data_IF_151074942278
#
_entry.id   IF_151074942278
#
_cell.length_a   1.000
_cell.length_b   1.000
_cell.length_c   1.000
_cell.angle_alpha   90.00
_cell.angle_beta   90.00
_cell.angle_gamma   90.00
#
_symmetry.space_group_name_H-M   'P 1'
#
loop_
_entity.id
_entity.type
_entity.pdbx_description
1 polymer ?
#
# COMPACT_ATOMS: atom_id res chain seq x y z
N UNK A 1 -1.08 -27.73 4.04
CA UNK A 1 -1.14 -26.12 4.08
C UNK A 1 -2.51 -25.38 4.28
N UNK A 2 -2.30 -24.48 5.52
CA UNK A 2 -3.22 -23.67 5.92
C UNK A 2 -2.99 -22.07 5.31
N UNK A 3 -4.01 -21.89 4.80
CA UNK A 3 -3.83 -19.86 4.38
C UNK A 3 -4.26 -19.61 5.55
N UNK A 4 -3.68 -18.59 5.93
CA UNK A 4 -3.39 -17.57 6.69
C UNK A 4 -4.29 -15.89 6.45
N UNK A 5 -3.22 -15.34 5.28
CA UNK A 5 -3.25 -14.35 4.18
C UNK A 5 -3.79 -14.61 2.89
N UNK A 6 -4.75 -14.23 2.43
CA UNK A 6 -4.82 -13.32 1.20
C UNK A 6 -4.52 -12.49 0.44
N UNK A 7 -4.35 -11.73 -0.93
CA UNK A 7 -4.52 -10.79 -1.49
C UNK A 7 -5.77 -10.62 -1.22
N UNK A 8 -6.55 -9.55 -1.52
CA UNK A 8 -7.86 -9.22 -2.20
C UNK A 8 -8.32 -9.54 -3.40
N UNK A 9 -9.27 -10.01 -4.15
CA UNK A 9 -9.76 -10.34 -4.99
C UNK A 9 -10.25 -9.01 -5.58
N UNK A 10 -10.54 -7.85 -5.18
CA UNK A 10 -11.50 -7.18 -5.93
C UNK A 10 -10.49 -5.77 -6.21
N UNK A 11 -10.64 -5.36 -7.47
CA UNK A 11 -10.03 -4.18 -7.77
C UNK A 11 -10.35 -3.23 -8.09
N UNK A 12 -11.87 -3.10 -7.15
CA UNK A 12 -12.92 -1.70 -7.86
C UNK A 12 -12.01 -1.02 -6.81
N UNK A 13 -11.69 -0.59 -5.69
CA UNK A 13 -11.23 -0.08 -5.05
C UNK A 13 -9.94 1.00 -5.40
N UNK A 14 -8.70 -0.12 -5.82
CA UNK A 14 -7.25 0.26 -6.31
C UNK A 14 -7.62 0.39 -8.05
N UNK A 15 -8.72 0.62 -8.55
CA UNK A 15 -8.83 1.11 -9.65
C UNK A 15 -9.32 3.27 -9.85
N UNK A 16 -10.06 2.64 -8.88
CA UNK A 16 -11.03 4.29 -8.32
C UNK A 16 -9.58 4.53 -8.21
N UNK A 17 -8.53 4.59 -6.88
CA UNK A 17 -7.79 5.05 -6.45
C UNK A 17 -6.86 5.45 -7.94
N UNK A 18 -6.61 4.64 -8.78
CA UNK A 18 -5.48 5.05 -9.84
C UNK A 18 -6.23 5.92 -10.91
N UNK A 19 -7.40 6.10 -10.93
CA UNK A 19 -8.03 6.93 -11.83
C UNK A 19 -8.24 8.42 -11.29
N UNK A 20 -8.53 8.13 -10.00
CA UNK A 20 -8.78 9.51 -8.92
C UNK A 20 -7.66 10.12 -9.12
N UNK A 21 -6.87 9.61 -8.74
CA UNK A 21 -4.84 9.98 -8.13
C UNK A 21 -4.64 10.43 -9.35
N UNK A 22 -4.75 9.97 -10.30
CA UNK A 22 -3.96 10.13 -11.70
C UNK A 22 -4.79 11.50 -12.86
N UNK A 23 -6.26 11.78 -12.30
CA UNK A 23 -6.38 12.91 -12.60
C UNK A 23 -6.02 14.18 -11.77
N UNK A 24 -5.96 14.07 -10.27
CA UNK A 24 -5.54 14.84 -9.02
C UNK A 24 -3.99 15.33 -9.66
N UNK A 25 -3.10 14.03 -10.20
CA UNK A 25 -1.79 14.82 -10.38
C UNK A 25 -1.99 15.59 -11.30
N UNK A 26 -2.39 15.02 -12.39
CA UNK A 26 -2.62 15.74 -14.00
C UNK A 26 -2.55 17.14 -13.86
N UNK A 27 -3.64 17.23 -12.68
CA UNK A 27 -4.62 18.62 -12.52
C UNK A 27 -3.61 19.65 -11.77
N UNK A 28 -2.75 18.94 -10.59
CA UNK A 28 -1.63 19.78 -10.55
C UNK A 28 -0.54 19.76 -10.97
N UNK A 29 0.35 19.04 -12.09
CA UNK A 29 1.33 18.93 -12.59
C UNK A 29 0.94 19.92 -13.69
N UNK A 30 -0.41 19.91 -14.40
CA UNK A 30 -0.59 21.10 -15.39
C UNK A 30 -0.71 22.33 -15.00
N UNK A 31 -1.98 22.38 -14.02
CA UNK A 31 -2.80 23.47 -13.81
C UNK A 31 -1.92 24.59 -12.55
N UNK A 32 -1.19 23.87 -12.06
CA UNK A 32 -0.29 25.02 -11.39
C UNK A 32 0.65 25.70 -12.05
N UNK A 33 1.70 24.86 -12.78
CA UNK A 33 1.93 25.79 -13.82
C UNK A 33 1.33 26.95 -14.51
N UNK A 34 0.63 26.37 -15.37
CA UNK A 34 -0.71 27.49 -16.06
C UNK A 34 -1.11 28.61 -15.44
N UNK A 35 -1.41 28.24 -13.93
CA UNK A 35 -2.23 29.21 -12.62
C UNK A 35 -1.09 30.61 -12.68
N UNK A 36 0.47 30.19 -12.28
CA UNK A 36 1.57 30.72 -12.80
C UNK A 36 1.58 32.03 -13.07
N UNK A 37 1.54 31.75 -14.76
CA UNK A 37 1.90 32.00 -15.47
C UNK A 37 0.46 32.96 -16.47
N UNK A 38 -0.47 32.27 -15.98
CA UNK A 38 -1.51 33.22 -16.00
C UNK A 38 -2.02 34.69 -15.55
N UNK A 39 -1.54 34.34 -14.07
CA UNK A 39 -1.18 35.44 -12.80
C UNK A 39 -0.38 36.29 -13.26
N UNK A 40 1.10 36.16 -13.83
CA UNK A 40 1.90 36.74 -14.01
C UNK A 40 2.74 36.12 -15.68
N UNK A 41 2.52 36.73 -16.44
CA UNK A 41 2.60 36.44 -18.01
C UNK A 41 4.22 37.13 -18.14
N UNK A 42 4.77 38.11 -17.30
CA UNK A 42 6.31 38.13 -17.57
C UNK A 42 7.01 37.42 -16.91
N UNK A 43 6.52 36.73 -16.45
CA UNK A 43 7.46 35.03 -15.77
C UNK A 43 7.56 34.27 -17.66
N UNK A 44 6.71 34.28 -17.93
CA UNK A 44 7.24 33.37 -19.61
C UNK A 44 8.59 33.93 -20.21
N UNK A 45 8.79 35.16 -19.92
CA UNK A 45 10.33 35.26 -20.00
C UNK A 45 11.38 34.74 -19.37
N UNK A 46 11.65 34.57 -18.22
CA UNK A 46 12.07 34.44 -17.29
C UNK A 46 12.61 32.60 -17.21
N UNK A 47 13.73 32.63 -17.61
CA UNK A 47 14.32 30.92 -17.70
C UNK A 47 14.05 30.08 -16.48
N UNK A 48 14.52 30.68 -15.27
CA UNK A 48 14.04 30.13 -13.76
C UNK A 48 12.44 29.49 -13.44
N UNK A 49 11.51 30.85 -14.07
CA UNK A 49 10.34 30.59 -13.89
C UNK A 49 9.89 29.11 -15.10
N UNK A 50 10.29 28.96 -15.70
CA UNK A 50 10.52 27.41 -16.53
C UNK A 50 11.24 26.44 -15.75
N UNK A 51 11.84 26.52 -15.04
CA UNK A 51 12.65 25.65 -14.10
C UNK A 51 11.75 25.16 -13.10
N UNK A 52 11.17 25.93 -12.04
CA UNK A 52 10.36 25.81 -11.48
C UNK A 52 8.88 25.35 -11.93
N UNK A 53 8.53 25.51 -12.76
CA UNK A 53 7.36 24.94 -13.14
C UNK A 53 7.81 23.87 -13.67
N UNK A 54 8.90 22.90 -14.24
CA UNK A 54 9.25 21.95 -14.68
C UNK A 54 9.63 20.90 -13.34
N UNK A 55 10.43 21.48 -12.98
CA UNK A 55 9.89 21.01 -11.23
C UNK A 55 8.80 20.51 -10.57
N UNK A 56 7.62 21.51 -10.16
CA UNK A 56 6.49 21.56 -9.94
C UNK A 56 5.98 19.94 -11.04
N UNK A 57 6.21 19.87 -12.10
CA UNK A 57 5.48 19.05 -12.94
C UNK A 57 6.13 17.60 -12.58
N UNK A 58 7.02 18.01 -12.60
CA UNK A 58 8.38 16.21 -12.37
C UNK A 58 7.96 15.58 -10.95
N UNK A 59 7.81 16.81 -9.53
CA UNK A 59 7.24 16.45 -8.19
C UNK A 59 6.11 15.60 -8.06
N UNK A 60 5.02 16.47 -8.91
CA UNK A 60 3.46 15.88 -8.90
C UNK A 60 3.94 14.61 -9.84
N UNK A 61 4.35 14.67 -10.62
CA UNK A 61 4.59 13.05 -11.48
C UNK A 61 4.50 12.38 -10.63
N UNK A 62 6.23 12.32 -9.90
CA UNK A 62 6.48 11.03 -9.33
C UNK A 62 5.66 10.73 -8.17
N UNK A 63 5.44 12.09 -6.91
CA UNK A 63 3.74 11.36 -6.34
C UNK A 63 2.70 10.72 -7.11
N UNK A 64 2.47 11.43 -7.73
CA UNK A 64 1.13 10.63 -8.63
C UNK A 64 1.79 8.86 -9.13
N UNK A 65 3.09 8.71 -9.71
CA UNK A 65 3.25 7.41 -9.59
C UNK A 65 3.24 6.77 -8.88
N UNK A 66 3.91 7.19 -7.68
CA UNK A 66 4.32 6.33 -6.35
C UNK A 66 3.31 6.06 -5.80
N UNK A 67 2.23 7.03 -5.82
CA UNK A 67 1.22 6.74 -4.92
C UNK A 67 0.26 5.96 -5.28
N UNK A 68 -0.09 5.97 -6.69
CA UNK A 68 -1.87 5.47 -7.34
C UNK A 68 -0.65 4.19 -8.75
N UNK A 69 -0.11 4.52 -8.96
CA UNK A 69 0.19 3.73 -10.35
C UNK A 69 1.41 2.63 -9.87
N UNK A 70 2.03 3.02 -9.54
CA UNK A 70 3.36 1.87 -8.46
C UNK A 70 2.29 0.94 -7.76
N UNK A 71 1.10 1.08 -6.71
CA UNK A 71 0.57 -0.14 -6.18
C UNK A 71 -0.18 -1.17 -7.00
N UNK A 72 -0.82 -0.51 -8.49
CA UNK A 72 -1.57 -0.58 -9.08
C UNK A 72 -1.05 -2.09 -9.66
N UNK A 73 0.57 -1.44 -10.19
CA UNK A 73 1.20 -2.50 -11.11
C UNK A 73 1.82 -3.68 -9.36
N UNK A 74 2.29 -3.09 -8.59
CA UNK A 74 2.43 -4.00 -7.44
C UNK A 74 1.15 -5.31 -7.41
N UNK A 75 0.47 -4.96 -7.42
CA UNK A 75 -0.77 -6.04 -7.34
C UNK A 75 -0.75 -6.85 -8.26
N UNK A 76 -0.40 -7.00 -9.22
CA UNK A 76 -0.22 -7.60 -10.30
C UNK A 76 0.93 -8.56 -9.91
N UNK A 77 1.48 -8.06 -9.60
CA UNK A 77 3.31 -8.80 -9.59
C UNK A 77 3.45 -10.00 -7.90
N UNK A 78 2.20 -9.54 -7.13
CA UNK A 78 2.37 -10.12 -5.86
C UNK A 78 1.62 -12.03 -6.25
N UNK A 79 1.76 -12.77 -5.30
CA UNK A 79 1.18 -14.08 -5.13
C UNK A 79 -0.13 -13.67 -4.78
N UNK A 80 -1.06 -14.49 -4.87
CA UNK A 80 -2.57 -14.44 -4.72
C UNK A 80 -2.57 -15.18 -3.00
N UNK A 81 -1.80 -16.12 -2.36
CA UNK A 81 -1.90 -15.95 -1.01
C UNK A 81 -0.22 -15.71 -0.96
N UNK A 82 -0.69 -15.00 0.33
CA UNK A 82 1.28 -14.27 1.14
C UNK A 82 1.52 -14.85 2.24
N UNK A 83 0.44 -15.52 3.41
CA UNK A 83 0.73 -16.44 4.23
C UNK A 83 0.26 -17.55 4.40
N UNK A 84 0.49 -18.45 4.47
CA UNK A 84 0.31 -19.94 5.15
C UNK A 84 1.39 -20.65 5.66
N UNK A 85 0.83 -21.85 6.12
CA UNK A 85 1.50 -22.85 6.97
C UNK A 85 0.85 -24.02 7.38
N UNK A 86 1.98 -25.05 7.91
CA UNK A 86 1.58 -26.67 7.95
C UNK A 86 2.29 -26.54 9.45
N UNK A 87 2.26 -27.83 9.51
CA UNK A 87 2.45 -28.33 10.86
C UNK A 87 4.16 -27.98 11.63
N UNK A 88 4.97 -27.53 10.28
CA UNK A 88 6.38 -27.46 10.98
C UNK A 88 6.72 -25.76 10.60
N UNK A 89 6.21 -25.37 9.20
CA UNK A 89 6.67 -24.17 9.07
C UNK A 89 5.84 -23.34 8.46
N UNK A 90 6.00 -21.95 8.72
CA UNK A 90 5.51 -20.57 8.09
C UNK A 90 5.79 -20.42 6.89
N UNK A 91 4.73 -20.17 5.34
CA UNK A 91 5.85 -20.07 4.42
C UNK A 91 5.13 -18.22 4.24
N UNK A 92 5.95 -17.75 3.70
CA UNK A 92 5.62 -15.92 3.67
C UNK A 92 6.33 -15.57 2.06
N UNK A 93 4.89 -15.38 0.84
CA UNK A 93 4.73 -15.35 -0.03
C UNK A 93 4.94 -13.94 -0.40
N UNK A 94 5.60 -12.92 -0.48
CA UNK A 94 5.59 -11.95 -0.74
C UNK A 94 6.64 -10.95 -1.57
N UNK A 95 7.26 -9.56 -1.57
CA UNK A 95 8.43 -9.53 -2.17
C UNK A 95 9.41 -10.30 -1.82
N UNK A 96 9.78 -10.24 -0.20
CA UNK A 96 10.44 -11.62 -0.14
C UNK A 96 9.90 -12.63 0.42
N UNK A 97 10.44 -13.67 -0.15
CA UNK A 97 9.83 -15.39 0.52
C UNK A 97 10.72 -15.72 1.56
N UNK A 98 10.37 -16.46 2.47
CA UNK A 98 10.94 -16.76 3.63
C UNK A 98 9.68 -18.31 3.32
N UNK A 99 10.67 -19.27 4.44
CA UNK A 99 9.99 -20.06 5.66
C UNK A 99 10.99 -20.67 6.71
N UNK A 100 10.03 -19.88 7.27
CA UNK A 100 10.17 -19.95 8.87
C UNK A 100 9.87 -21.55 9.57
N UNK A 101 10.93 -21.65 10.45
CA UNK A 101 10.22 -22.84 11.42
C UNK A 101 9.16 -22.59 12.63
N UNK A 102 8.07 -22.96 12.62
CA UNK A 102 7.11 -22.66 13.57
C UNK A 102 8.20 -22.86 15.15
N UNK A 103 8.69 -24.05 15.49
CA UNK A 103 9.24 -24.03 17.04
C UNK A 103 10.40 -22.68 16.89
N UNK A 104 10.58 -21.97 15.64
CA UNK A 104 11.93 -21.07 15.73
C UNK A 104 11.08 -19.17 16.32
N UNK A 105 9.80 -19.55 16.48
CA UNK A 105 9.27 -18.40 16.43
C UNK A 105 9.22 -17.80 18.03
N UNK A 106 9.81 -16.45 17.71
CA UNK A 106 10.09 -16.28 19.56
C UNK A 106 9.30 -15.31 20.24
N UNK A 107 9.17 -14.54 18.91
CA UNK A 107 8.12 -13.15 18.92
C UNK A 107 7.79 -12.66 17.71
N UNK A 108 7.47 -11.81 17.33
CA UNK A 108 6.43 -11.33 16.09
C UNK A 108 5.54 -10.10 16.50
N UNK A 109 6.03 -8.93 16.07
CA UNK A 109 5.44 -7.69 15.95
C UNK A 109 4.99 -7.57 15.00
N UNK A 110 3.11 -7.24 14.95
CA UNK A 110 2.27 -6.78 13.71
C UNK A 110 2.07 -5.47 13.74
N UNK A 111 1.73 -4.97 12.47
CA UNK A 111 1.40 -3.87 12.14
C UNK A 111 0.62 -3.61 10.82
N UNK A 112 -0.84 -3.65 11.39
CA UNK A 112 -1.63 -2.95 10.42
C UNK A 112 -1.51 -1.31 9.41
N UNK A 113 -1.58 -1.33 8.60
CA UNK A 113 -1.33 0.08 7.31
C UNK A 113 -2.46 0.24 6.91
N UNK A 114 -3.00 1.22 7.04
CA UNK A 114 -4.12 1.26 5.39
C UNK A 114 -3.35 2.31 4.63
N UNK A 115 -3.76 2.20 3.15
CA UNK A 115 -3.44 2.99 2.32
C UNK A 115 -3.90 4.92 2.74
N UNK A 116 -3.09 5.15 2.31
CA UNK A 116 -2.79 6.98 2.40
C UNK A 116 -4.91 7.32 1.96
N UNK A 117 -5.93 7.15 1.27
CA UNK A 117 -6.66 7.60 1.14
C UNK A 117 -7.56 6.71 1.81
N UNK A 118 -7.15 5.72 2.31
CA UNK A 118 -7.90 4.73 2.96
C UNK A 118 -7.66 5.41 5.00
N UNK A 119 -7.13 6.53 5.39
CA UNK A 119 -6.86 7.11 6.81
C UNK A 119 -7.58 7.83 7.09
N UNK A 120 -8.52 8.35 7.85
CA UNK A 120 -9.80 9.16 8.35
C UNK A 120 -9.66 10.36 7.23
N UNK A 121 -11.05 10.57 7.02
CA UNK A 121 -11.29 11.34 6.41
C UNK A 121 -12.94 11.58 5.84
N UNK A 122 -13.62 12.36 5.22
CA UNK A 122 -14.65 12.20 4.38
C UNK A 122 -14.35 10.98 2.90
N UNK A 123 -13.13 11.36 2.60
CA UNK A 123 -12.40 10.30 1.19
C UNK A 123 -13.10 8.88 1.43
N UNK A 124 -12.59 8.50 2.54
CA UNK A 124 -12.81 7.23 3.19
C UNK A 124 -13.93 6.97 3.05
N UNK A 125 -14.63 7.52 3.34
CA UNK A 125 -16.42 7.30 3.54
C UNK A 125 -17.04 6.83 2.30
N UNK A 126 -16.42 7.68 1.48
CA UNK A 126 -17.16 7.80 -0.07
C UNK A 126 -16.32 6.59 -0.63
N UNK A 127 -15.01 6.25 -0.63
CA UNK A 127 -14.65 5.17 -1.16
C UNK A 127 -15.15 3.75 -0.60
N UNK A 128 -15.03 3.89 0.74
CA UNK A 128 -15.39 2.66 0.96
C UNK A 128 -16.91 2.27 1.20
N UNK A 129 -18.11 3.61 0.73
CA UNK A 129 -19.58 3.19 0.39
C UNK A 129 -19.57 2.73 -0.82
N UNK A 130 -18.91 3.09 -2.03
CA UNK A 130 -18.90 3.32 -3.30
C UNK A 130 -18.92 1.60 -3.73
N UNK A 131 -17.42 1.08 -2.97
CA UNK A 131 -16.35 0.46 -3.33
C UNK A 131 -16.39 -1.00 -2.84
N UNK A 132 -17.13 -1.17 -1.12
CA UNK A 132 -17.35 -1.81 -0.53
C UNK A 132 -16.32 -3.00 -0.05
N UNK A 133 -15.09 -2.56 -0.47
CA UNK A 133 -13.57 -2.98 -0.43
C UNK A 133 -12.66 -1.98 0.65
N UNK A 134 -12.17 -2.66 1.54
CA UNK A 134 -11.04 -2.58 2.48
C UNK A 134 -10.04 -3.09 2.83
N UNK A 135 -8.92 -2.61 1.84
CA UNK A 135 -7.01 -2.84 2.37
C UNK A 135 -6.27 -2.43 3.07
N UNK A 136 -5.40 -3.03 3.09
CA UNK A 136 -4.18 -2.34 3.77
C UNK A 136 -3.11 -3.40 3.65
N UNK A 137 -1.56 -2.71 4.22
CA UNK A 137 -0.53 -3.46 4.76
C UNK A 137 -0.60 -4.27 5.81
N UNK A 138 0.12 -5.42 5.85
CA UNK A 138 0.36 -5.66 7.10
C UNK A 138 2.40 -6.11 7.34
N UNK A 139 2.63 -5.21 8.28
CA UNK A 139 4.00 -5.42 8.14
C UNK A 139 3.87 -6.51 9.44
N UNK A 140 4.96 -7.64 9.19
CA UNK A 140 5.69 -8.56 10.31
C UNK A 140 7.08 -8.46 10.74
N UNK A 141 7.72 -8.33 11.60
CA UNK A 141 8.76 -8.21 12.09
C UNK A 141 8.85 -9.55 13.19
N UNK A 142 9.69 -10.14 12.59
CA UNK A 142 9.92 -12.21 13.47
C UNK A 142 11.26 -11.74 13.68
N UNK A 143 11.52 -11.78 15.38
CA UNK A 143 12.74 -11.97 15.81
C UNK A 143 13.53 -12.95 14.81
N UNK A 144 14.95 -12.63 14.96
CA UNK A 144 15.84 -13.63 13.94
C UNK A 144 15.46 -14.33 12.74
N UNK A 145 14.51 -13.55 11.98
CA UNK A 145 13.98 -13.60 10.71
C UNK A 145 13.87 -12.30 9.89
N UNK A 146 13.67 -11.16 10.61
CA UNK A 146 13.67 -10.16 10.04
C UNK A 146 11.73 -9.45 9.67
N UNK A 147 11.98 -8.24 8.64
CA UNK A 147 10.79 -8.01 9.00
C UNK A 147 10.10 -8.05 7.21
N UNK A 148 8.99 -8.42 6.94
CA UNK A 148 8.00 -8.73 5.70
C UNK A 148 7.01 -7.97 5.76
N UNK A 149 6.47 -7.49 4.46
CA UNK A 149 5.29 -6.63 4.25
C UNK A 149 4.27 -7.95 3.01
N UNK A 150 3.38 -7.96 3.78
CA UNK A 150 2.01 -8.23 2.96
C UNK A 150 1.13 -7.35 2.52
N UNK A 151 0.83 -7.14 1.22
CA UNK A 151 0.30 -6.13 0.57
C UNK A 151 -1.04 -6.37 0.06
N UNK A 152 -2.17 -5.73 0.75
CA UNK A 152 -3.59 -5.31 -0.45
C UNK A 152 -4.31 -6.71 0.80
N UNK A 153 -3.98 -7.16 1.92
CA UNK A 153 -4.80 -7.36 2.48
C UNK A 153 -6.17 -7.06 3.05
N UNK A 154 -7.10 -7.51 2.86
CA UNK A 154 -8.41 -7.29 2.96
C UNK A 154 -8.73 -7.38 4.13
N UNK A 155 -9.18 -6.12 5.10
CA UNK A 155 -9.46 -5.55 6.16
C UNK A 155 -8.66 -6.10 7.27
N UNK A 156 -7.42 -5.39 7.14
CA UNK A 156 -5.74 -5.81 7.44
C UNK A 156 -6.08 -5.49 8.86
N UNK A 157 -6.50 -4.39 9.39
CA UNK A 157 -6.72 -4.14 10.89
C UNK A 157 -7.55 -5.45 11.66
N UNK A 158 -8.52 -6.24 10.88
CA UNK A 158 -9.17 -7.31 11.47
C UNK A 158 -8.03 -8.61 11.26
N UNK A 159 -7.39 -8.52 10.60
CA UNK A 159 -6.55 -9.53 10.29
C UNK A 159 -5.56 -9.43 11.08
N UNK A 160 -5.24 -8.37 11.59
CA UNK A 160 -3.96 -8.21 12.34
C UNK A 160 -4.05 -8.83 13.55
N UNK A 161 -5.05 -8.83 14.38
CA UNK A 161 -5.65 -9.36 15.54
C UNK A 161 -5.82 -10.66 15.20
N UNK A 162 -6.56 -11.13 14.28
CA UNK A 162 -6.40 -12.59 13.81
C UNK A 162 -5.09 -13.42 13.79
N UNK A 163 -3.97 -12.44 12.97
CA UNK A 163 -2.67 -13.08 13.33
C UNK A 163 -1.96 -13.09 14.68
N UNK A 164 -2.08 -12.28 15.14
CA UNK A 164 -1.84 -11.85 16.67
C UNK A 164 -2.59 -13.24 17.49
N UNK A 165 -3.45 -13.76 17.67
CA UNK A 165 -3.89 -14.65 18.12
C UNK A 165 -3.12 -16.17 17.63
N UNK A 166 -3.18 -15.75 15.95
CA UNK A 166 -2.82 -17.45 15.75
C UNK A 166 -1.04 -17.36 16.16
N UNK A 167 -0.22 -16.57 16.04
CA UNK A 167 0.94 -16.45 16.52
C UNK A 167 1.03 -16.61 18.24
N UNK A 168 0.32 -16.29 18.75
CA UNK A 168 0.02 -16.06 20.34
C UNK A 168 0.12 -17.82 20.43
N UNK A 169 -0.88 -18.53 19.69
CA UNK A 169 -1.50 -19.79 20.12
C UNK A 169 -0.04 -20.57 19.56
N UNK A 170 0.78 -20.23 18.90
CA UNK A 170 2.09 -20.94 18.63
C UNK A 170 2.85 -21.17 18.93
N UNK A 171 3.02 -19.79 19.56
CA UNK A 171 4.60 -19.30 20.38
C UNK A 171 4.01 -20.25 22.02
N UNK A 172 3.25 -19.95 22.74
CA UNK A 172 2.22 -20.85 23.91
C UNK A 172 2.07 -22.43 23.99
N UNK A 173 2.22 -23.69 22.77
CA UNK A 173 2.69 -23.88 22.24
C UNK A 173 3.64 -24.96 21.97
N UNK A 174 4.85 -24.11 21.69
CA UNK A 174 6.32 -24.46 21.46
C UNK A 174 7.19 -24.20 22.83
#
# INVERSE_FOLDING_TARGET
>A
MNVLVRKMNSLKLLKVELILGTIFSAIAMIGIPISIFCLAPDLLKEPLAWLIAFGIMLFFGLVGYGLFVYPYRLYFKLPEVQLEYDDEFLYIHSKKEAKIPLAELTYVHITAELPFMLHEGFLREILIHFCSDEYGRIDLDIDGFGSYKLYFVPYAKNMEGKLLNFFNDVMNNN
#
